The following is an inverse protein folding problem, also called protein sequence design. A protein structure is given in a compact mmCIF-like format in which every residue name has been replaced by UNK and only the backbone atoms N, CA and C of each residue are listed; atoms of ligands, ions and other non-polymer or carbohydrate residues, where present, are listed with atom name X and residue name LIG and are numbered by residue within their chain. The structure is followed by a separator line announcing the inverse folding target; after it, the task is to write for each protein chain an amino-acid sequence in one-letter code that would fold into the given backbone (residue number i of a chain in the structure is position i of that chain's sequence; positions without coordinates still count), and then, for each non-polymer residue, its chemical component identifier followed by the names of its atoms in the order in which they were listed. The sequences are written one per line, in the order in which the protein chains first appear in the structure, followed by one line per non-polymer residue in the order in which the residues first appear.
data_IF_073439667663
#
_entry.id   IF_073439667663
#
_cell.length_a   1.000
_cell.length_b   1.000
_cell.length_c   1.000
_cell.angle_alpha   90.00
_cell.angle_beta   90.00
_cell.angle_gamma   90.00
#
_symmetry.space_group_name_H-M   'P 1'
#
loop_
_entity.id
_entity.type
_entity.pdbx_description
1 polymer ?
#
# COMPACT_ATOMS: atom_id res chain seq x y z
N UNK A 1 20.49 -12.37 -12.28
CA UNK A 1 20.44 -11.20 -12.77
C UNK A 1 20.14 -9.78 -12.49
N UNK A 2 20.45 -8.71 -13.03
CA UNK A 2 20.16 -7.36 -12.79
C UNK A 2 18.61 -7.35 -12.57
N UNK A 3 18.40 -7.06 -11.04
CA UNK A 3 16.80 -6.61 -10.87
C UNK A 3 16.88 -4.73 -10.92
N UNK A 4 16.45 -4.81 -12.33
CA UNK A 4 16.47 -3.47 -12.96
C UNK A 4 15.87 -2.72 -11.88
N UNK A 5 14.92 -3.07 -10.76
CA UNK A 5 14.25 -2.08 -9.84
C UNK A 5 14.51 -2.82 -8.23
N UNK A 6 15.44 -1.97 -7.72
CA UNK A 6 15.47 -2.34 -6.15
C UNK A 6 14.58 -2.77 -5.59
N UNK A 7 14.75 -3.76 -4.44
CA UNK A 7 13.80 -4.37 -3.71
C UNK A 7 13.13 -2.78 -2.49
N UNK A 8 13.39 -2.39 -2.03
CA UNK A 8 13.35 -0.80 -1.50
C UNK A 8 12.80 -0.04 -2.31
N UNK A 9 12.89 0.22 -3.69
CA UNK A 9 11.95 1.17 -4.70
C UNK A 9 11.06 0.52 -4.96
N UNK A 10 10.86 -0.76 -5.30
CA UNK A 10 9.34 -1.18 -5.48
C UNK A 10 8.41 -1.75 -4.28
N UNK A 11 8.54 -1.93 -3.78
CA UNK A 11 7.78 -2.75 -2.30
C UNK A 11 7.00 -1.17 -2.12
N UNK A 12 7.92 0.07 -1.51
CA UNK A 12 7.25 1.60 -1.32
C UNK A 12 6.39 1.63 -2.51
N UNK A 13 7.14 2.29 -4.05
CA UNK A 13 6.19 2.38 -4.46
C UNK A 13 5.00 1.50 -5.12
N UNK A 14 5.12 0.39 -4.91
CA UNK A 14 3.38 -0.19 -5.12
C UNK A 14 2.59 -0.24 -3.72
N UNK A 15 3.15 -0.19 -2.90
CA UNK A 15 2.19 0.41 -1.46
C UNK A 15 2.11 1.59 -1.60
N UNK A 16 2.64 2.90 -1.83
CA UNK A 16 2.51 4.27 -1.94
C UNK A 16 1.24 4.47 -3.34
N UNK A 17 0.75 3.58 -4.37
CA UNK A 17 0.15 3.46 -5.21
C UNK A 17 -1.17 3.04 -4.61
N UNK A 18 -1.12 1.89 -4.17
CA UNK A 18 -2.25 0.97 -3.24
C UNK A 18 -2.95 2.58 -2.46
N UNK A 19 -2.18 2.70 -1.36
CA UNK A 19 -2.42 3.68 -0.11
C UNK A 19 -3.46 4.94 -1.26
N UNK A 20 -2.48 5.83 -2.33
CA UNK A 20 -3.03 6.75 -3.01
C UNK A 20 -4.66 6.29 -3.73
N UNK A 21 -4.73 4.86 -3.99
CA UNK A 21 -5.73 4.56 -4.67
C UNK A 21 -6.86 4.46 -3.48
N UNK A 22 -6.60 3.82 -2.71
CA UNK A 22 -7.84 3.77 -1.78
C UNK A 22 -8.26 4.94 -1.22
N UNK A 23 -7.47 5.99 -1.03
CA UNK A 23 -7.55 7.38 -0.58
C UNK A 23 -8.68 7.92 -1.96
N UNK A 24 -8.15 8.02 -3.18
CA UNK A 24 -9.34 8.66 -4.13
C UNK A 24 -10.62 7.65 -4.35
N UNK A 25 -10.58 6.31 -4.10
CA UNK A 25 -11.72 5.83 -3.86
C UNK A 25 -12.46 5.95 -3.43
N UNK A 26 -12.42 5.76 -2.03
CA UNK A 26 -12.80 5.58 -0.76
C UNK A 26 -13.55 6.85 -0.53
N UNK A 27 -14.62 7.46 -0.80
CA UNK A 27 -15.67 8.59 -0.30
C UNK A 27 -15.39 8.96 1.19
N UNK A 28 -14.68 9.55 1.94
CA UNK A 28 -14.51 9.91 2.90
C UNK A 28 -14.47 11.06 3.44
N UNK A 29 -14.64 12.19 2.98
CA UNK A 29 -15.22 13.69 3.06
C UNK A 29 -14.27 14.09 3.18
N UNK A 30 -14.65 14.63 4.87
CA UNK A 30 -13.55 15.80 5.12
C UNK A 30 -12.22 15.47 5.51
N UNK A 31 -11.76 14.00 6.01
CA UNK A 31 -10.70 13.38 6.29
C UNK A 31 -10.30 12.29 5.49
N UNK A 32 -8.66 11.46 5.76
CA UNK A 32 -8.14 10.86 5.22
C UNK A 32 -9.00 9.72 5.35
N UNK A 33 -9.19 8.67 4.14
CA UNK A 33 -9.96 7.69 4.18
C UNK A 33 -9.49 6.78 5.64
N UNK A 34 -8.11 6.51 5.37
CA UNK A 34 -7.54 5.44 6.47
C UNK A 34 -7.73 6.10 7.98
N UNK A 35 -7.93 7.56 8.14
CA UNK A 35 -8.16 7.86 9.51
C UNK A 35 -10.10 7.22 9.79
N UNK A 36 -10.47 8.18 8.87
CA UNK A 36 -12.35 7.37 9.21
C UNK A 36 -12.30 6.67 9.07
N UNK A 37 -11.65 5.48 8.42
CA UNK A 37 -12.36 3.90 8.28
C UNK A 37 -10.69 3.25 9.09
N UNK A 38 -10.94 2.82 10.60
CA UNK A 38 -10.13 1.81 10.42
C UNK A 38 -9.71 0.31 9.60
N UNK A 39 -10.33 -0.30 9.24
CA UNK A 39 -10.41 -0.72 7.81
C UNK A 39 -9.30 -0.67 6.91
N UNK A 40 -8.88 0.31 6.35
CA UNK A 40 -8.10 0.98 5.42
C UNK A 40 -7.29 0.85 5.78
N UNK A 41 -6.57 0.78 7.33
CA UNK A 41 -5.11 0.69 7.78
C UNK A 41 -5.05 -0.78 7.86
N UNK A 42 -5.81 -1.52 8.45
CA UNK A 42 -5.82 -2.95 8.43
C UNK A 42 -5.06 -3.23 7.25
N UNK A 43 -6.42 -3.17 6.09
CA UNK A 43 -5.61 -3.55 4.83
C UNK A 43 -4.66 -3.26 4.35
N UNK A 44 -4.30 -2.20 4.16
CA UNK A 44 -3.06 -1.53 3.93
C UNK A 44 -1.53 -2.19 4.79
N UNK A 45 -2.26 -2.66 5.98
CA UNK A 45 -0.81 -3.63 6.59
C UNK A 45 -0.69 -4.95 5.94
N UNK A 46 -2.07 -5.80 6.11
CA UNK A 46 -1.98 -6.91 5.61
C UNK A 46 -1.34 -6.98 4.37
N UNK A 47 -1.56 -5.98 3.43
CA UNK A 47 -1.20 -5.88 1.92
C UNK A 47 0.21 -6.02 2.05
N UNK A 48 0.35 -4.69 2.74
CA UNK A 48 2.43 -4.56 2.71
C UNK A 48 3.00 -5.96 3.49
N UNK A 49 2.45 -6.44 4.23
CA UNK A 49 2.90 -7.97 4.74
C UNK A 49 3.00 -9.26 3.36
N UNK A 50 1.88 -9.03 2.25
CA UNK A 50 1.67 -9.57 1.56
C UNK A 50 2.68 -9.54 0.46
N UNK A 51 2.92 -8.14 0.44
CA UNK A 51 3.99 -7.60 -0.54
C UNK A 51 5.30 -8.03 -0.11
N UNK A 52 5.72 -7.96 0.79
CA UNK A 52 6.93 -7.91 1.39
C UNK A 52 6.87 -9.72 1.08
N UNK A 53 6.31 -10.86 1.06
CA UNK A 53 5.96 -12.40 1.56
C UNK A 53 6.36 -12.46 0.36
N UNK A 54 5.91 -11.90 -0.73
CA UNK A 54 6.03 -11.52 -2.41
C UNK A 54 7.64 -11.70 -2.77
N UNK A 55 8.03 -10.32 -2.11
CA UNK A 55 9.40 -9.74 -2.71
C UNK A 55 10.83 -10.89 -2.22
N UNK A 56 10.34 -11.54 -1.25
CA UNK A 56 10.87 -12.68 -0.37
C UNK A 56 11.20 -14.38 -1.28
N UNK A 57 10.54 -14.30 -1.72
CA UNK A 57 10.04 -15.67 -2.85
C UNK A 57 10.96 -15.17 -3.79
#
# INVERSE_FOLDING_TARGET
MKKFFPVYVRVPLIFFIAFALMEYFIDSGDRPAFIKYPMVSVFLIVFLFILIAIEIT
#
